data_IF_358930460045
#
_entry.id   IF_358930460045
#
_cell.length_a   1.000
_cell.length_b   1.000
_cell.length_c   1.000
_cell.angle_alpha   90.00
_cell.angle_beta   90.00
_cell.angle_gamma   90.00
#
_symmetry.space_group_name_H-M   'P 1'
#
loop_
_entity.id
_entity.type
_entity.pdbx_description
1 polymer ?
#
# COMPACT_ATOMS: atom_id res chain seq x y z
N UNK A 1 -19.62 22.01 -31.94
CA UNK A 1 -18.98 21.59 -30.78
C UNK A 1 -19.33 21.94 -29.39
N UNK A 2 -20.27 20.93 -28.84
CA UNK A 2 -21.27 21.06 -27.47
C UNK A 2 -20.67 21.31 -26.03
N UNK A 3 -21.49 22.38 -25.60
CA UNK A 3 -20.72 22.78 -24.03
C UNK A 3 -20.38 21.92 -23.20
N UNK A 4 -21.27 20.39 -23.51
CA UNK A 4 -21.38 19.25 -22.44
C UNK A 4 -19.45 18.70 -22.74
N UNK A 5 -18.94 18.82 -24.19
CA UNK A 5 -17.90 18.21 -24.68
C UNK A 5 -16.85 19.21 -24.15
N UNK A 6 -17.00 20.66 -24.20
CA UNK A 6 -16.33 21.55 -23.40
C UNK A 6 -16.08 21.10 -22.40
N UNK A 7 -17.29 20.71 -21.56
CA UNK A 7 -17.33 20.73 -20.09
C UNK A 7 -16.09 19.10 -19.89
N UNK A 8 -16.38 18.35 -20.26
CA UNK A 8 -15.98 17.09 -20.71
C UNK A 8 -14.69 17.35 -20.84
N UNK A 9 -14.18 17.86 -21.79
CA UNK A 9 -12.84 18.63 -22.05
C UNK A 9 -12.05 19.21 -20.95
N UNK A 10 -12.59 20.36 -20.32
CA UNK A 10 -12.01 21.15 -19.04
C UNK A 10 -12.09 20.03 -17.93
N UNK A 11 -12.88 19.43 -17.79
CA UNK A 11 -13.06 18.52 -16.49
C UNK A 11 -12.05 17.44 -16.83
N UNK A 12 -11.50 17.31 -18.11
CA UNK A 12 -10.27 16.08 -18.55
C UNK A 12 -8.62 17.06 -18.02
N UNK A 13 -8.94 18.30 -17.77
CA UNK A 13 -7.69 19.41 -18.07
C UNK A 13 -7.39 19.69 -16.11
N UNK A 14 -8.53 19.29 -15.41
CA UNK A 14 -8.15 19.55 -13.72
C UNK A 14 -7.31 17.96 -13.45
N UNK A 15 -5.96 18.46 -13.27
CA UNK A 15 -5.18 18.22 -13.00
C UNK A 15 -4.43 16.53 -13.15
N UNK A 16 -3.58 16.72 -14.25
CA UNK A 16 -2.63 15.72 -15.23
C UNK A 16 -2.62 14.23 -14.09
N UNK A 17 -2.43 14.93 -12.78
CA UNK A 17 -1.76 14.12 -11.52
C UNK A 17 -2.87 13.00 -10.78
N UNK A 18 -4.06 12.97 -11.53
CA UNK A 18 -5.45 12.24 -11.05
C UNK A 18 -5.96 11.05 -11.64
N UNK A 19 -5.48 11.53 -13.07
CA UNK A 19 -5.52 10.70 -13.94
C UNK A 19 -5.15 9.17 -14.02
N UNK A 20 -5.58 7.98 -13.29
CA UNK A 20 -4.66 6.89 -13.45
C UNK A 20 -5.14 5.69 -14.53
N UNK A 21 -4.75 5.47 -15.18
CA UNK A 21 -4.17 3.94 -16.51
C UNK A 21 -4.61 3.05 -16.09
N UNK A 22 -4.40 2.24 -16.25
CA UNK A 22 -4.70 0.62 -16.79
C UNK A 22 -3.37 0.49 -15.50
N UNK A 23 -3.51 -0.71 -13.91
CA UNK A 23 -2.37 -0.90 -13.02
C UNK A 23 -1.29 -1.60 -14.23
N UNK A 24 0.05 -1.54 -13.98
CA UNK A 24 0.83 -2.48 -14.84
C UNK A 24 1.74 -3.18 -13.57
N UNK A 25 2.08 -4.32 -13.18
CA UNK A 25 2.75 -5.06 -11.91
C UNK A 25 3.88 -4.91 -12.13
N UNK A 26 4.50 -5.22 -13.14
CA UNK A 26 5.86 -5.08 -13.18
C UNK A 26 6.85 -4.30 -12.48
N UNK A 27 6.78 -2.62 -12.77
CA UNK A 27 7.75 -2.28 -11.54
C UNK A 27 7.70 -2.27 -10.50
N UNK A 28 6.54 -2.86 -9.84
CA UNK A 28 6.39 -3.53 -8.11
C UNK A 28 7.24 -4.74 -8.30
N UNK A 29 7.57 -5.60 -8.95
CA UNK A 29 7.68 -6.63 -8.52
C UNK A 29 9.28 -7.07 -8.59
N UNK A 30 10.37 -6.10 -8.44
CA UNK A 30 11.43 -6.05 -7.44
C UNK A 30 10.98 -5.83 -6.30
N UNK A 31 10.86 -4.97 -6.27
CA UNK A 31 10.46 -4.31 -4.52
C UNK A 31 9.41 -5.39 -3.85
N UNK A 32 8.38 -6.15 -4.16
CA UNK A 32 7.68 -7.12 -3.84
C UNK A 32 8.38 -8.29 -3.08
N UNK A 33 9.11 -8.91 -4.39
CA UNK A 33 10.21 -10.37 -4.14
C UNK A 33 10.91 -9.49 -3.49
N UNK A 34 11.64 -8.75 -2.98
CA UNK A 34 12.40 -8.05 -2.08
C UNK A 34 11.78 -8.01 -0.22
N UNK A 35 10.49 -7.37 -0.30
CA UNK A 35 10.02 -7.23 0.76
C UNK A 35 9.53 -8.44 1.12
N UNK A 36 9.38 -9.68 0.13
CA UNK A 36 8.85 -11.07 0.59
C UNK A 36 10.08 -11.71 0.91
N UNK A 37 11.15 -12.29 0.41
CA UNK A 37 12.19 -12.28 0.88
C UNK A 37 12.78 -11.91 2.21
N UNK A 38 13.00 -10.54 2.94
CA UNK A 38 13.05 -9.92 3.69
C UNK A 38 12.38 -10.46 5.07
N UNK A 39 10.76 -10.69 4.84
CA UNK A 39 9.70 -11.16 5.65
C UNK A 39 10.82 -12.68 6.17
N UNK A 40 10.77 -13.57 4.92
CA UNK A 40 11.44 -14.66 5.14
C UNK A 40 12.28 -14.84 6.03
N UNK A 41 13.79 -13.63 5.67
CA UNK A 41 14.54 -13.51 6.66
C UNK A 41 14.03 -13.13 8.07
N UNK A 42 13.23 -11.87 8.39
CA UNK A 42 12.59 -11.47 9.67
C UNK A 42 11.82 -12.98 10.39
N UNK A 43 11.35 -14.27 9.70
CA UNK A 43 10.41 -14.70 10.64
C UNK A 43 11.21 -15.92 10.59
N UNK A 44 12.18 -16.06 10.06
CA UNK A 44 13.14 -18.06 9.67
C UNK A 44 14.42 -17.65 10.50
N UNK A 45 14.82 -16.80 10.73
CA UNK A 45 16.40 -16.11 11.51
C UNK A 45 16.36 -15.17 12.71
N UNK A 46 16.66 -15.79 14.17
CA UNK A 46 16.42 -15.58 15.35
C UNK A 46 16.27 -14.12 15.29
N UNK A 47 15.41 -13.18 16.78
CA UNK A 47 15.32 -12.06 17.12
C UNK A 47 15.95 -10.70 16.67
N UNK A 48 17.80 -10.78 16.45
CA UNK A 48 18.35 -9.95 15.98
C UNK A 48 18.33 -9.25 14.45
N UNK A 49 18.18 -10.56 13.99
CA UNK A 49 17.55 -9.45 12.76
C UNK A 49 16.47 -9.11 11.87
N UNK A 50 15.30 -9.39 12.66
CA UNK A 50 13.99 -9.02 12.67
C UNK A 50 14.00 -7.87 12.16
N UNK A 51 13.98 -7.27 13.21
CA UNK A 51 13.50 -5.39 13.37
C UNK A 51 14.08 -5.00 12.05
N UNK A 52 15.53 -4.77 11.38
CA UNK A 52 16.04 -4.20 10.21
C UNK A 52 15.58 -5.00 9.20
N UNK A 53 15.45 -5.96 8.83
CA UNK A 53 14.70 -7.19 8.08
C UNK A 53 13.20 -6.76 7.77
N UNK A 54 12.24 -6.47 8.80
CA UNK A 54 10.69 -5.54 8.33
C UNK A 54 10.95 -4.04 8.19
N UNK A 55 11.75 -3.63 8.62
CA UNK A 55 11.97 -2.03 8.56
C UNK A 55 12.56 -1.69 6.80
N UNK A 56 13.34 -2.49 6.26
CA UNK A 56 13.68 -2.99 4.99
C UNK A 56 12.66 -3.28 3.97
N UNK A 57 12.07 -3.81 4.80
CA UNK A 57 10.41 -5.05 3.49
C UNK A 57 9.37 -3.88 3.76
N UNK A 58 9.20 -3.35 4.69
CA UNK A 58 7.95 -1.90 4.56
C UNK A 58 8.71 -0.75 3.75
N UNK A 59 9.87 -0.07 3.96
CA UNK A 59 10.91 0.72 2.84
C UNK A 59 10.43 0.05 1.24
N UNK A 60 10.45 -1.34 0.72
CA UNK A 60 10.26 -2.45 0.12
C UNK A 60 8.77 -2.34 -0.85
N UNK A 61 7.85 -2.30 0.59
CA UNK A 61 6.05 -2.10 0.21
C UNK A 61 5.97 -0.66 -0.20
N UNK A 62 6.89 0.37 0.70
CA UNK A 62 6.74 1.48 0.04
C UNK A 62 6.88 2.06 -1.40
N UNK A 63 8.53 1.17 -2.01
CA UNK A 63 9.05 1.80 -3.40
C UNK A 63 8.11 0.65 -4.20
N UNK A 64 6.73 -0.52 -3.94
CA UNK A 64 6.26 -1.04 -4.67
C UNK A 64 5.09 -0.51 -5.05
N UNK A 65 4.78 0.35 -3.99
CA UNK A 65 3.58 1.61 -3.94
C UNK A 65 3.69 2.31 -5.04
N UNK A 66 4.36 3.39 -4.77
CA UNK A 66 4.93 4.63 -5.06
C UNK A 66 5.38 3.91 -7.11
N UNK A 67 6.07 3.16 -7.12
CA UNK A 67 6.35 2.53 -8.86
C UNK A 67 4.79 2.37 -9.51
N UNK A 68 4.10 1.75 -8.66
CA UNK A 68 2.63 0.91 -9.08
C UNK A 68 1.85 2.56 -9.60
N UNK A 69 1.59 3.15 -8.39
CA UNK A 69 1.05 4.51 -8.41
C UNK A 69 1.87 5.45 -9.27
N UNK A 70 3.02 5.51 -9.57
CA UNK A 70 3.44 6.67 -10.60
C UNK A 70 2.84 6.23 -11.86
N UNK A 71 3.00 4.69 -12.85
CA UNK A 71 3.04 4.26 -13.84
C UNK A 71 1.59 3.82 -14.00
N UNK A 72 0.80 3.92 -12.73
CA UNK A 72 -0.81 4.12 -12.96
C UNK A 72 -1.00 5.51 -13.42
N UNK A 73 -0.60 7.09 -13.02
CA UNK A 73 -0.43 8.15 -13.29
C UNK A 73 -0.17 8.26 -14.68
N UNK A 74 1.17 7.92 -14.60
CA UNK A 74 1.35 8.00 -16.41
C UNK A 74 0.86 7.45 -17.56
N UNK A 75 0.29 6.18 -17.46
CA UNK A 75 -0.71 5.29 -18.00
C UNK A 75 -1.71 6.11 -18.54
N UNK A 76 -2.34 7.22 -17.82
CA UNK A 76 -3.31 7.67 -17.88
C UNK A 76 -3.15 8.79 -18.53
N UNK A 77 -2.27 9.22 -19.33
CA UNK A 77 -1.82 10.84 -19.96
C UNK A 77 -1.47 11.69 -18.85
N UNK A 78 -1.06 11.42 -17.29
CA UNK A 78 -0.21 12.19 -16.26
C UNK A 78 1.18 12.45 -16.61
N UNK A 79 1.40 13.57 -16.51
CA UNK A 79 2.74 14.00 -16.03
C UNK A 79 3.17 13.75 -15.08
N UNK A 80 3.93 12.92 -14.65
CA UNK A 80 4.54 12.36 -13.29
C UNK A 80 6.08 13.33 -13.11
N UNK A 81 6.18 14.26 -12.12
CA UNK A 81 6.61 14.98 -11.88
C UNK A 81 8.32 14.53 -11.01
N UNK A 82 7.93 12.89 -10.14
CA UNK A 82 8.57 11.90 -9.94
C UNK A 82 9.11 11.33 -10.93
N UNK A 83 8.82 11.34 -11.75
CA UNK A 83 9.24 10.73 -13.21
C UNK A 83 10.66 10.58 -13.53
N UNK A 84 11.18 12.27 -13.44
CA UNK A 84 13.00 12.43 -13.67
C UNK A 84 13.41 12.02 -12.15
N UNK A 85 12.62 11.55 -10.74
CA UNK A 85 13.58 11.49 -9.64
C UNK A 85 14.55 10.23 -9.93
N UNK A 86 15.59 10.42 -9.43
CA UNK A 86 16.58 9.07 -9.89
C UNK A 86 16.36 8.37 -8.79
N UNK A 87 16.83 7.00 -8.47
CA UNK A 87 16.62 6.22 -7.87
C UNK A 87 17.10 6.40 -5.99
N UNK A 88 18.25 7.55 -5.97
CA UNK A 88 18.37 7.94 -4.34
C UNK A 88 17.21 8.62 -4.34
N UNK A 89 16.51 9.71 -5.16
CA UNK A 89 15.61 10.67 -4.79
C UNK A 89 14.53 10.01 -3.82
N UNK A 90 14.49 8.70 -5.07
CA UNK A 90 12.52 7.63 -4.75
C UNK A 90 13.02 7.16 -3.64
N UNK A 91 14.42 6.70 -3.08
CA UNK A 91 14.50 6.25 -1.66
C UNK A 91 14.10 6.96 -0.49
N UNK A 92 15.27 8.27 -1.01
CA UNK A 92 14.94 9.63 -0.01
C UNK A 92 13.69 9.93 0.29
N UNK A 93 12.65 10.26 -0.93
CA UNK A 93 11.16 9.80 -0.90
C UNK A 93 10.70 9.30 0.50
N UNK A 94 10.78 7.97 -0.02
CA UNK A 94 10.35 6.71 0.24
C UNK A 94 10.52 6.81 1.99
N UNK A 95 11.76 6.61 2.30
CA UNK A 95 12.30 7.17 3.86
C UNK A 95 11.65 8.23 4.29
N UNK A 96 11.07 9.67 3.74
CA UNK A 96 10.53 10.43 4.51
C UNK A 96 9.04 10.22 4.62
N UNK A 97 8.36 9.81 4.04
CA UNK A 97 6.97 9.24 3.83
C UNK A 97 7.21 8.21 5.09
N UNK A 98 7.99 7.45 5.17
CA UNK A 98 8.27 5.94 5.87
C UNK A 98 8.26 6.38 7.52
N UNK A 99 9.04 7.69 7.43
CA UNK A 99 9.48 8.07 8.78
C UNK A 99 8.13 8.91 9.66
N UNK A 100 7.27 9.71 8.59
CA UNK A 100 6.34 10.29 9.36
C UNK A 100 4.97 8.97 8.94
N UNK A 101 4.73 8.21 8.17
CA UNK A 101 3.61 7.31 8.77
C UNK A 101 3.67 6.11 9.86
N UNK A 102 5.31 6.18 10.35
CA UNK A 102 5.72 5.38 11.65
C UNK A 102 5.44 6.04 13.03
N UNK A 103 5.82 7.32 12.58
CA UNK A 103 4.87 8.36 13.75
C UNK A 103 3.93 8.14 14.09
N UNK A 104 2.62 8.26 12.82
CA UNK A 104 1.07 8.37 12.89
C UNK A 104 1.20 6.86 13.13
N UNK A 105 1.48 5.81 13.11
CA UNK A 105 1.60 4.64 13.22
C UNK A 105 1.61 4.41 14.73
N UNK A 106 2.62 4.69 15.59
CA UNK A 106 3.28 4.68 16.85
C UNK A 106 2.39 5.56 17.81
N UNK A 107 1.84 7.19 17.12
CA UNK A 107 0.97 7.67 18.03
C UNK A 107 -0.13 7.20 18.02
N UNK A 108 -1.16 6.54 16.88
CA UNK A 108 -1.95 5.98 17.11
C UNK A 108 -2.18 4.43 17.54
N UNK A 109 -1.03 3.74 18.00
CA UNK A 109 -0.09 2.88 18.97
C UNK A 109 -0.31 3.16 20.46
N UNK A 110 0.16 4.27 20.77
CA UNK A 110 0.07 4.96 22.10
C UNK A 110 -1.11 5.52 22.74
N UNK A 111 -1.97 5.75 21.64
CA UNK A 111 -3.33 6.57 21.79
C UNK A 111 -4.23 5.35 22.23
N UNK A 112 -4.16 4.14 21.80
CA UNK A 112 -5.06 3.02 21.79
C UNK A 112 -4.48 2.23 23.10
N UNK A 113 -3.19 2.36 23.24
CA UNK A 113 -3.01 1.30 24.61
C UNK A 113 -3.35 2.57 26.00
N UNK A 114 -3.30 4.21 25.42
CA UNK A 114 -3.92 4.78 26.70
C UNK A 114 -5.13 4.66 26.99
N UNK A 115 -6.11 4.31 25.79
CA UNK A 115 -7.58 4.35 25.92
C UNK A 115 -7.86 2.61 26.82
N UNK A 116 -6.52 2.00 27.36
CA UNK A 116 -7.01 0.38 27.54
C UNK A 116 -7.16 -0.68 26.73
N UNK A 117 -6.88 -0.38 25.28
CA UNK A 117 -6.89 -1.36 24.13
C UNK A 117 -5.14 -2.21 24.19
N UNK A 118 -4.72 -2.59 25.57
CA UNK A 118 -3.55 -2.87 25.22
C UNK A 118 -2.86 -3.61 24.76
N UNK A 119 -3.73 -4.62 23.82
CA UNK A 119 -3.46 -6.05 23.21
C UNK A 119 -3.96 -5.82 22.06
N UNK A 120 -5.06 -4.96 21.59
CA UNK A 120 -5.01 -4.62 20.07
C UNK A 120 -3.98 -3.37 19.62
N UNK A 121 -3.48 -2.50 20.39
CA UNK A 121 -2.37 -1.28 20.06
C UNK A 121 -0.86 -1.69 19.50
N UNK A 122 -0.79 -3.25 19.79
CA UNK A 122 0.73 -3.28 18.72
C UNK A 122 0.24 -3.40 17.35
N UNK A 123 -0.65 -4.10 17.03
CA UNK A 123 -1.41 -4.62 15.59
C UNK A 123 -1.23 -2.68 14.85
N UNK A 124 -0.89 -1.94 15.53
CA UNK A 124 -1.38 -0.37 14.51
C UNK A 124 -0.23 -0.18 13.95
N UNK A 125 1.23 -0.58 14.75
CA UNK A 125 2.70 -1.25 13.76
C UNK A 125 2.43 -1.12 12.58
N UNK A 126 1.37 -2.14 12.07
CA UNK A 126 1.44 -3.04 10.90
C UNK A 126 0.91 -2.19 9.99
N UNK A 127 0.11 -1.24 10.28
CA UNK A 127 -0.57 -0.38 9.12
C UNK A 127 0.20 -0.33 7.58
N UNK A 128 1.00 -0.04 8.10
CA UNK A 128 1.72 0.22 6.26
C UNK A 128 1.76 -1.39 5.66
N UNK A 129 2.72 -2.78 6.43
CA UNK A 129 3.14 -4.07 6.52
C UNK A 129 1.59 -4.72 5.40
N UNK A 130 0.21 -4.46 6.03
CA UNK A 130 -1.04 -4.49 5.32
C UNK A 130 -1.39 -3.95 4.16
N UNK A 131 -0.70 -2.50 3.46
CA UNK A 131 -0.72 -2.51 2.06
C UNK A 131 -0.53 -3.53 1.08
N UNK A 132 0.30 -4.57 1.45
CA UNK A 132 0.41 -5.62 0.61
C UNK A 132 0.88 -6.82 1.37
N UNK A 133 1.33 -7.35 2.43
CA UNK A 133 0.97 -8.10 3.12
C UNK A 133 -0.87 -8.68 4.37
N UNK A 134 -0.95 -9.71 4.74
CA UNK A 134 -2.14 -10.31 5.17
C UNK A 134 -1.85 -9.00 7.04
N UNK A 135 -2.80 -8.57 7.29
CA UNK A 135 -2.88 -8.08 8.85
C UNK A 135 -3.84 -8.99 9.61
N UNK A 136 -2.81 -8.78 11.21
CA UNK A 136 -3.18 -9.68 12.38
C UNK A 136 -4.43 -10.26 12.96
N UNK A 137 -5.53 -8.94 12.27
CA UNK A 137 -6.85 -9.01 12.73
C UNK A 137 -7.76 -7.92 11.87
N UNK A 138 -8.99 -8.00 11.89
CA UNK A 138 -9.99 -7.47 11.27
C UNK A 138 -10.01 -5.76 11.20
N UNK A 139 -10.01 -5.52 12.62
CA UNK A 139 -9.89 -3.70 12.67
C UNK A 139 -8.31 -3.37 11.88
N UNK A 140 -7.31 -4.16 12.04
CA UNK A 140 -5.87 -3.89 11.32
C UNK A 140 -6.54 -3.90 10.07
N UNK A 141 -6.83 -4.68 9.21
CA UNK A 141 -6.91 -4.59 8.06
C UNK A 141 -7.91 -3.20 7.53
N UNK A 142 -8.56 -2.65 8.08
CA UNK A 142 -9.49 -1.68 7.97
C UNK A 142 -8.26 -0.27 7.88
N UNK A 143 -7.30 -0.73 9.26
CA UNK A 143 -6.43 0.62 9.28
C UNK A 143 -5.21 0.39 8.37
N UNK A 144 -4.82 -1.03 7.81
CA UNK A 144 -3.84 -0.69 6.93
C UNK A 144 -4.83 0.15 5.63
N UNK A 145 -6.06 -0.43 5.16
CA UNK A 145 -6.52 0.92 4.57
C UNK A 145 -6.69 2.13 4.63
N UNK A 146 -6.92 2.51 5.48
CA UNK A 146 -6.57 3.72 5.91
C UNK A 146 -4.98 4.47 5.68
N UNK A 147 -3.97 3.94 6.45
CA UNK A 147 -2.66 4.06 5.77
C UNK A 147 -2.30 4.06 4.57
N UNK A 148 -2.96 3.10 3.80
CA UNK A 148 -2.59 3.41 2.57
C UNK A 148 -3.19 4.09 1.54
N UNK A 149 -4.22 4.83 2.29
CA UNK A 149 -5.01 6.44 1.89
C UNK A 149 -4.46 7.20 1.69
N UNK A 150 -3.86 7.69 3.09
CA UNK A 150 -2.77 8.44 3.46
C UNK A 150 -1.66 7.80 2.95
N UNK A 151 -1.19 7.42 2.66
CA UNK A 151 0.15 7.30 1.93
C UNK A 151 -0.29 7.50 0.02
N UNK A 152 -1.08 7.17 -0.14
CA UNK A 152 -1.74 7.80 -1.48
C UNK A 152 -1.73 9.06 -1.48
N UNK A 153 -2.40 10.26 -0.91
CA UNK A 153 -2.87 11.31 -0.64
C UNK A 153 -0.94 12.12 -0.30
N UNK A 154 0.20 11.40 0.50
CA UNK A 154 1.21 12.61 0.67
C UNK A 154 1.75 12.06 -1.04
N UNK A 155 2.04 10.52 -1.51
CA UNK A 155 2.47 10.94 -2.98
C UNK A 155 1.73 11.43 -4.17
N UNK A 156 0.32 12.04 -3.60
CA UNK A 156 -0.31 12.49 -4.95
C UNK A 156 0.10 14.20 -4.44
N UNK A 157 0.47 14.65 -3.14
CA UNK A 157 0.70 16.08 -2.97
C UNK A 157 2.37 16.44 -3.01
N UNK A 158 2.96 15.13 -2.97
CA UNK A 158 4.10 15.33 -3.12
C UNK A 158 4.35 15.63 -5.30
N UNK A 159 3.64 14.57 -5.84
CA UNK A 159 3.96 15.16 -6.84
C UNK A 159 3.33 16.04 -7.85
N UNK A 160 2.27 17.35 -7.28
CA UNK A 160 2.03 18.42 -7.48
C UNK A 160 3.10 19.50 -6.34
N UNK A 161 4.38 19.19 -5.80
CA UNK A 161 4.92 20.03 -4.84
C UNK A 161 6.69 19.58 -5.03
N UNK A 162 7.19 19.31 -6.18
CA UNK A 162 8.19 19.18 -6.14
C UNK A 162 8.78 17.80 -5.45
N UNK A 163 8.35 17.21 -5.01
CA UNK A 163 8.69 16.00 -3.89
C UNK A 163 8.62 16.13 -2.27
N UNK A 164 8.19 17.66 -2.25
CA UNK A 164 7.95 17.90 -0.71
C UNK A 164 7.22 17.21 0.06
N UNK A 165 7.62 16.47 0.61
CA UNK A 165 6.88 15.64 2.39
C UNK A 165 5.96 16.53 2.98
N UNK A 166 4.85 17.06 2.72
CA UNK A 166 3.84 17.70 3.85
C UNK A 166 2.63 16.63 4.11
N UNK A 167 2.95 15.94 5.34
CA UNK A 167 1.99 15.22 6.59
C UNK A 167 0.78 16.24 6.31
N UNK A 168 0.71 17.60 7.02
CA UNK A 168 -0.71 17.80 7.36
C UNK A 168 -1.18 18.59 6.12
N UNK A 169 -0.71 18.96 4.72
CA UNK A 169 -1.13 18.70 2.90
C UNK A 169 -2.05 17.99 3.15
N UNK A 170 -0.98 16.60 3.21
CA UNK A 170 -2.35 15.23 3.09
C UNK A 170 -2.95 15.08 3.49
N UNK A 171 -3.42 15.55 5.09
CA UNK A 171 -4.21 15.45 6.17
C UNK A 171 -5.08 15.82 5.32
N UNK A 172 -4.83 17.21 5.44
CA UNK A 172 -6.02 18.32 4.80
C UNK A 172 -6.54 17.79 3.36
N UNK A 173 -5.57 17.52 2.40
CA UNK A 173 -6.10 16.93 1.36
C UNK A 173 -7.24 16.01 1.20
N UNK A 174 -7.29 14.84 2.76
CA UNK A 174 -7.69 13.52 2.91
C UNK A 174 -8.98 14.08 3.59
N UNK A 175 -8.78 15.08 3.83
CA UNK A 175 -10.07 15.79 5.08
C UNK A 175 -11.41 15.96 4.08
N UNK A 176 -10.92 17.17 2.83
CA UNK A 176 -11.28 17.78 1.93
C UNK A 176 -11.83 16.82 0.92
N UNK A 177 -11.39 14.91 0.67
CA UNK A 177 -11.88 13.98 -0.23
C UNK A 177 -12.21 12.78 1.10
N UNK A 178 -12.91 13.43 1.76
CA UNK A 178 -13.22 12.30 3.17
C UNK A 178 -14.02 11.59 2.87
N UNK A 179 -15.23 11.76 2.50
CA UNK A 179 -16.46 11.24 2.24
C UNK A 179 -16.47 9.91 0.91
N UNK A 180 -15.43 10.17 -0.05
CA UNK A 180 -15.21 9.16 -1.29
C UNK A 180 -14.27 8.15 -0.97
N UNK A 181 -12.82 8.97 0.00
CA UNK A 181 -11.78 8.12 0.36
C UNK A 181 -12.18 7.23 2.07
N UNK A 182 -13.01 7.53 2.35
CA UNK A 182 -13.57 6.94 3.69
C UNK A 182 -14.51 5.67 3.28
N UNK A 183 -15.34 5.85 2.18
CA UNK A 183 -16.15 4.72 1.23
C UNK A 183 -15.03 3.47 0.41
N UNK A 184 -13.93 4.24 -0.18
CA UNK A 184 -12.94 3.69 -0.68
C UNK A 184 -11.93 2.71 0.25
N UNK A 185 -12.27 3.35 2.03
CA UNK A 185 -11.27 2.52 2.83
C UNK A 185 -11.99 1.22 3.28
N UNK A 186 -13.30 1.25 3.78
CA UNK A 186 -14.42 0.40 3.94
C UNK A 186 -14.34 -0.27 3.22
N UNK A 187 -14.32 -0.17 1.65
CA UNK A 187 -14.54 -1.20 0.75
C UNK A 187 -13.26 -1.92 0.65
N UNK A 188 -12.20 -1.57 1.00
CA UNK A 188 -10.98 -2.06 0.82
C UNK A 188 -10.49 -2.67 2.00
N UNK A 189 -10.99 -2.18 3.26
CA UNK A 189 -11.03 -2.67 4.29
C UNK A 189 -11.60 -4.38 4.11
N UNK A 190 -12.90 -4.40 4.03
CA UNK A 190 -14.08 -5.51 3.34
C UNK A 190 -12.90 -5.89 2.52
N UNK A 191 -12.98 -6.18 1.06
CA UNK A 191 -12.20 -6.98 0.44
C UNK A 191 -10.64 -7.57 0.85
N UNK A 192 -10.04 -7.02 2.16
CA UNK A 192 -9.25 -7.43 2.30
C UNK A 192 -9.57 -8.55 3.25
N UNK A 193 -10.41 -8.40 4.41
CA UNK A 193 -11.17 -9.52 4.91
C UNK A 193 -11.80 -10.93 4.22
N UNK A 194 -12.13 -10.23 2.94
CA UNK A 194 -12.72 -11.39 2.00
C UNK A 194 -11.20 -12.55 1.45
N UNK A 195 -10.40 -11.58 0.81
CA UNK A 195 -8.49 -12.16 0.98
C UNK A 195 -8.14 -13.04 1.94
N UNK A 196 -8.27 -12.48 3.31
CA UNK A 196 -7.78 -13.49 4.18
C UNK A 196 -8.14 -13.97 4.14
N UNK A 197 -9.86 -14.79 4.46
CA UNK A 197 -10.30 -16.22 3.97
C UNK A 197 -9.59 -16.73 3.16
N UNK A 198 -9.57 -16.83 1.81
CA UNK A 198 -8.91 -17.11 0.92
C UNK A 198 -7.87 -17.16 1.21
N UNK A 199 -7.19 -16.50 1.12
CA UNK A 199 -5.37 -16.79 1.71
C UNK A 199 -5.39 -17.49 2.68
N UNK A 200 -6.13 -17.68 3.95
CA UNK A 200 -6.45 -18.81 5.19
C UNK A 200 -6.47 -20.56 4.66
N UNK A 201 -7.63 -20.22 3.37
CA UNK A 201 -7.86 -21.61 3.05
C UNK A 201 -6.41 -22.28 2.06
N UNK A 202 -5.69 -21.22 1.47
CA UNK A 202 -4.76 -21.69 0.48
C UNK A 202 -3.46 -21.80 1.38
N UNK A 203 -3.12 -20.82 2.51
CA UNK A 203 -1.94 -21.05 3.38
C UNK A 203 -2.52 -22.58 4.72
N UNK A 204 -3.47 -23.15 4.51
CA UNK A 204 -3.56 -24.23 5.16
C UNK A 204 -3.35 -25.39 4.20
N UNK A 205 -4.07 -25.66 2.70
CA UNK A 205 -3.09 -26.26 1.80
C UNK A 205 -1.82 -26.38 1.51
N UNK A 206 -1.29 -25.19 1.85
CA UNK A 206 0.33 -25.19 1.50
C UNK A 206 1.19 -25.97 2.72
N UNK A 207 0.18 -25.64 3.96
CA UNK A 207 0.99 -26.06 5.23
C UNK A 207 0.67 -27.74 5.04
N UNK A 208 -0.36 -27.93 4.67
CA UNK A 208 -0.51 -29.53 4.35
C UNK A 208 0.52 -30.27 3.74
N UNK A 209 0.97 -29.34 2.49
CA UNK A 209 1.87 -30.22 1.85
C UNK A 209 3.20 -29.80 2.12
N UNK A 210 3.32 -29.10 2.84
CA UNK A 210 4.46 -28.72 3.72
C UNK A 210 4.75 -29.90 4.55
N UNK A 211 4.05 -30.37 5.42
CA UNK A 211 4.07 -31.31 6.16
C UNK A 211 4.46 -32.93 5.55
N UNK A 212 3.73 -33.16 4.69
CA UNK A 212 3.20 -34.57 3.76
C UNK A 212 4.13 -34.78 2.27
N UNK A 213 4.45 -33.63 2.12
CA UNK A 213 5.24 -33.86 0.75
C UNK A 213 6.60 -34.47 1.16
N UNK A 214 6.89 -35.22 0.25
CA UNK A 214 8.73 -35.77 0.23
C UNK A 214 9.31 -34.84 -0.50
N UNK A 215 8.98 -33.97 -1.06
CA UNK A 215 10.31 -32.58 -1.77
C UNK A 215 11.30 -32.21 -1.54
N UNK A 216 12.11 -31.84 -1.12
CA UNK A 216 12.88 -30.85 -0.75
C UNK A 216 12.77 -29.63 -0.29
N UNK A 217 13.47 -29.48 0.71
CA UNK A 217 13.43 -28.21 1.26
C UNK A 217 13.49 -26.94 0.78
N UNK A 218 14.37 -26.67 -0.64
CA UNK A 218 13.88 -26.07 -1.80
C UNK A 218 13.25 -25.39 -2.37
N UNK A 219 12.17 -26.60 -2.78
CA UNK A 219 11.52 -26.76 -3.39
C UNK A 219 10.26 -26.23 -2.70
N UNK A 220 10.09 -26.56 -1.13
CA UNK A 220 8.60 -26.39 -0.73
C UNK A 220 8.89 -24.81 -0.33
N UNK A 221 10.16 -24.37 -0.36
CA UNK A 221 10.40 -22.19 0.13
C UNK A 221 9.72 -22.20 -0.71
N UNK A 222 9.81 -22.33 -1.93
CA UNK A 222 9.50 -21.58 -3.52
C UNK A 222 8.17 -21.56 -3.39
N UNK A 223 7.92 -22.67 -3.32
CA UNK A 223 6.39 -22.67 -3.62
C UNK A 223 5.35 -22.32 -2.26
N UNK A 224 6.22 -21.92 -1.28
CA UNK A 224 5.63 -21.03 -0.09
C UNK A 224 5.76 -19.62 -0.63
N UNK A 225 7.47 -19.10 -0.96
CA UNK A 225 7.56 -18.04 -1.59
C UNK A 225 6.27 -17.77 -2.63
N UNK A 226 6.32 -18.02 -3.65
CA UNK A 226 5.22 -17.89 -4.55
C UNK A 226 3.86 -17.46 -3.90
N UNK A 227 3.67 -18.46 -2.99
CA UNK A 227 2.34 -17.99 -2.48
C UNK A 227 2.22 -16.91 -1.78
N UNK A 228 3.07 -16.40 -0.96
CA UNK A 228 2.97 -14.69 -0.24
C UNK A 228 3.57 -14.24 -0.83
N UNK A 229 4.31 -14.06 -2.09
CA UNK A 229 4.36 -12.98 -3.32
C UNK A 229 2.63 -12.77 -4.44
N UNK A 230 2.65 -13.77 -4.69
CA UNK A 230 0.93 -13.76 -5.38
C UNK A 230 -0.06 -13.30 -4.73
N UNK A 231 0.05 -13.61 -2.99
CA UNK A 231 -1.30 -12.53 -2.33
C UNK A 231 -0.49 -10.97 -2.22
N UNK A 232 0.72 -10.90 -1.77
CA UNK A 232 1.12 -9.71 -1.95
C UNK A 232 1.08 -8.59 -3.21
N UNK A 233 0.93 -9.14 -4.43
CA UNK A 233 1.04 -8.47 -5.61
C UNK A 233 -0.78 -8.31 -5.55
N UNK A 234 -1.04 -9.05 -5.86
CA UNK A 234 -2.77 -8.99 -5.58
C UNK A 234 -3.25 -7.86 -4.85
N UNK A 235 -3.01 -7.78 -3.31
CA UNK A 235 -2.77 -6.95 -1.92
C UNK A 235 -3.21 -5.73 -2.62
N UNK A 236 -1.83 -5.72 -3.16
CA UNK A 236 -1.18 -4.14 -3.78
C UNK A 236 -2.03 -3.73 -4.68
N UNK A 237 -1.85 -4.61 -5.91
CA UNK A 237 -3.33 -4.31 -6.68
C UNK A 237 -4.31 -4.29 -6.66
N UNK A 238 -5.28 -4.58 -6.13
CA UNK A 238 -6.48 -4.37 -5.24
C UNK A 238 -6.62 -2.58 -4.45
N UNK A 239 -5.30 -2.80 -3.39
CA UNK A 239 -5.29 -1.40 -2.54
C UNK A 239 -5.61 -0.38 -3.98
N UNK A 240 -4.47 -0.46 -4.61
CA UNK A 240 -4.26 0.91 -6.03
C UNK A 240 -5.13 1.12 -6.42
N UNK A 241 -6.21 0.12 -6.62
CA UNK A 241 -7.61 -0.06 -7.73
C UNK A 241 -8.60 0.69 -7.18
N UNK A 242 -8.57 0.26 -6.26
CA UNK A 242 -10.13 0.78 -5.30
C UNK A 242 -9.28 2.51 -4.76
N UNK A 243 -8.65 2.90 -4.39
CA UNK A 243 -8.35 4.13 -3.74
C UNK A 243 -8.03 4.87 -4.64
N UNK A 244 -7.56 4.59 -6.14
CA UNK A 244 -7.35 5.55 -7.10
C UNK A 244 -8.98 5.83 -7.72
N UNK A 245 -9.72 5.22 -8.00
CA UNK A 245 -11.21 4.36 -7.65
C UNK A 245 -11.91 6.08 -7.20
N UNK A 246 -11.44 5.58 -5.64
CA UNK A 246 -12.10 6.60 -4.44
C UNK A 246 -11.61 7.68 -4.55
N UNK A 247 -10.30 7.94 -4.98
CA UNK A 247 -9.66 9.37 -5.13
C UNK A 247 -10.80 10.18 -6.81
N UNK A 248 -10.28 9.34 -7.76
CA UNK A 248 -11.38 10.24 -8.88
C UNK A 248 -12.68 10.52 -8.69
N UNK A 249 -13.79 9.41 -8.24
CA UNK A 249 -15.12 9.57 -8.01
C UNK A 249 -14.62 11.21 -6.93
N UNK A 250 -13.78 11.24 -6.18
CA UNK A 250 -13.89 12.81 -5.08
C UNK A 250 -13.53 13.70 -5.90
N UNK A 251 -12.94 13.67 -6.93
CA UNK A 251 -12.74 14.71 -7.48
C UNK A 251 -14.22 14.86 -8.61
N UNK A 252 -14.48 14.08 -8.97
CA UNK A 252 -15.71 13.75 -10.50
C UNK A 252 -17.26 14.25 -9.22
N UNK A 253 -17.52 14.27 -8.61
CA UNK A 253 -18.16 14.91 -7.44
C UNK A 253 -18.79 16.30 -7.43
N UNK A 254 -17.25 17.23 -7.61
CA UNK A 254 -17.22 18.40 -7.63
C UNK A 254 -17.48 18.94 -8.20
#
# INVERSE_FOLDING_TARGET
MSIALRQQLSYRKTRPETSFGPFRPFPALPWLIMAAALRIVAYGKGAGLALPAIVLADVSVLLAFFATARRSIQAAGGRSSLGDLSLAEQIRLSLSILWRITLVMAAATSAAAALGFTTFAPNLMAGLDGMAFDQFTDAGRYWSAAIAALVLMIIVHAEGNAGRVELFAAVRALAQHAFWLAIAVLALGTVNIALSLGQGLVRNAIWQFWQTSPVSEPVKSVVYFTFIFSFAMLRLWITLSILTFGLKQSYAGR
#
